data_IF_868230003549
#
_entry.id   IF_868230003549
#
_cell.length_a   1.000
_cell.length_b   1.000
_cell.length_c   1.000
_cell.angle_alpha   90.00
_cell.angle_beta   90.00
_cell.angle_gamma   90.00
#
_symmetry.space_group_name_H-M   'P 1'
#
loop_
_entity.id
_entity.type
_entity.pdbx_description
1 polymer ?
#
# COMPACT_ATOMS: atom_id res chain seq x y z
N UNK A 1 -10.93 -30.61 36.26
CA UNK A 1 -10.17 -31.07 35.01
C UNK A 1 -11.35 -31.75 33.86
N UNK A 2 -12.12 -30.65 33.37
CA UNK A 2 -13.08 -31.29 32.33
C UNK A 2 -12.48 -31.75 31.32
N UNK A 3 -12.29 -33.39 31.30
CA UNK A 3 -12.13 -33.84 29.93
C UNK A 3 -12.60 -33.59 28.43
N UNK A 4 -12.36 -32.99 27.65
CA UNK A 4 -12.65 -32.80 26.55
C UNK A 4 -13.75 -33.70 25.79
N UNK A 5 -14.60 -33.67 25.42
CA UNK A 5 -15.03 -35.06 24.73
C UNK A 5 -14.07 -35.70 23.43
N UNK A 6 -14.38 -37.13 23.58
CA UNK A 6 -12.85 -37.33 22.59
C UNK A 6 -13.44 -37.11 21.12
N UNK A 7 -14.39 -36.86 20.53
CA UNK A 7 -14.72 -36.34 19.18
C UNK A 7 -14.84 -34.74 19.08
N UNK A 8 -14.64 -33.77 19.86
CA UNK A 8 -14.02 -32.58 20.31
C UNK A 8 -12.59 -32.25 20.50
N UNK A 9 -11.70 -33.21 20.68
CA UNK A 9 -10.52 -33.03 21.25
C UNK A 9 -9.73 -33.70 19.75
N UNK A 10 -10.32 -34.52 18.87
CA UNK A 10 -10.15 -35.02 17.68
C UNK A 10 -9.98 -33.96 17.13
N UNK A 11 -11.19 -32.95 16.72
CA UNK A 11 -11.14 -31.95 15.88
C UNK A 11 -10.24 -30.87 15.95
N UNK A 12 -10.00 -30.65 17.37
CA UNK A 12 -8.55 -29.68 17.75
C UNK A 12 -7.65 -30.01 17.66
N UNK A 13 -7.21 -31.39 17.50
CA UNK A 13 -6.01 -31.74 16.99
C UNK A 13 -5.96 -32.01 15.67
N UNK A 14 -7.09 -31.92 14.53
CA UNK A 14 -7.46 -31.81 13.18
C UNK A 14 -6.63 -30.67 12.88
N UNK A 15 -7.52 -29.36 13.57
CA UNK A 15 -7.19 -27.87 13.57
C UNK A 15 -5.89 -27.54 14.07
N UNK A 16 -5.07 -28.05 14.56
CA UNK A 16 -3.62 -27.27 14.87
C UNK A 16 -3.11 -28.06 14.09
N UNK A 17 -3.08 -29.38 13.52
CA UNK A 17 -2.57 -29.64 12.49
C UNK A 17 -2.34 -29.08 11.43
N UNK A 18 -3.67 -28.69 10.62
CA UNK A 18 -3.87 -27.82 9.36
C UNK A 18 -3.04 -26.56 9.74
N UNK A 19 -3.65 -25.86 11.26
CA UNK A 19 -3.04 -24.63 11.41
C UNK A 19 -1.04 -24.47 11.47
N UNK A 20 -0.68 -25.90 11.62
CA UNK A 20 1.02 -26.04 12.09
C UNK A 20 1.74 -26.28 9.99
N UNK A 21 0.76 -26.77 9.60
CA UNK A 21 0.50 -27.19 8.00
C UNK A 21 0.73 -25.65 6.91
N UNK A 22 -0.53 -24.94 7.34
CA UNK A 22 -0.64 -23.33 6.62
C UNK A 22 0.59 -22.18 7.49
N UNK A 23 1.24 -22.19 8.80
CA UNK A 23 2.20 -21.65 8.80
C UNK A 23 3.59 -21.50 8.36
N UNK A 24 3.69 -23.19 8.19
CA UNK A 24 5.15 -23.50 7.18
C UNK A 24 4.97 -23.32 5.71
N UNK A 25 4.15 -23.03 5.28
CA UNK A 25 3.75 -23.21 4.08
C UNK A 25 3.61 -21.33 3.54
N UNK A 26 3.61 -20.77 5.44
CA UNK A 26 4.51 -18.95 4.86
C UNK A 26 5.72 -19.42 4.99
N UNK A 27 6.20 -19.76 6.27
CA UNK A 27 7.96 -20.05 5.96
C UNK A 27 8.62 -20.52 4.88
N UNK A 28 7.84 -21.91 4.32
CA UNK A 28 8.28 -21.78 2.80
C UNK A 28 8.21 -21.16 1.61
N UNK A 29 6.85 -20.26 1.81
CA UNK A 29 6.73 -18.94 0.94
C UNK A 29 8.37 -18.33 0.68
N UNK A 30 8.19 -17.73 -0.38
CA UNK A 30 9.09 -16.82 -1.21
C UNK A 30 9.72 -15.28 -0.41
N UNK A 31 10.19 -15.48 0.96
CA UNK A 31 10.67 -14.67 1.38
C UNK A 31 11.76 -13.94 1.10
N UNK A 32 11.41 -12.90 0.00
CA UNK A 32 12.38 -12.15 -0.61
C UNK A 32 11.94 -11.72 -1.85
N UNK A 33 10.88 -11.78 -2.76
CA UNK A 33 10.25 -10.49 -3.62
C UNK A 33 10.36 -9.06 -3.59
N UNK A 34 9.66 -9.16 -2.27
CA UNK A 34 9.23 -7.54 -1.48
C UNK A 34 10.73 -7.29 -1.07
N UNK A 35 11.46 -8.09 -0.76
CA UNK A 35 13.03 -7.55 -0.19
C UNK A 35 13.89 -7.13 -0.88
N UNK A 36 13.39 -7.97 -1.97
CA UNK A 36 14.54 -7.59 -3.38
C UNK A 36 14.23 -6.12 -3.87
N UNK A 37 13.04 -6.05 -4.17
CA UNK A 37 12.44 -4.53 -4.64
C UNK A 37 12.88 -3.65 -4.08
N UNK A 38 12.81 -3.88 -2.41
CA UNK A 38 13.13 -2.69 -1.70
C UNK A 38 14.83 -2.59 -1.30
N UNK A 39 15.60 -3.37 -1.69
CA UNK A 39 16.98 -3.11 -1.99
C UNK A 39 17.45 -2.33 -3.22
N UNK A 40 16.32 -2.60 -4.19
CA UNK A 40 16.69 -2.43 -5.47
C UNK A 40 16.07 -0.80 -5.11
N UNK A 41 14.91 -0.45 -5.20
CA UNK A 41 14.71 0.77 -4.88
C UNK A 41 15.45 1.80 -3.97
N UNK A 42 16.15 1.16 -2.85
CA UNK A 42 17.19 1.34 -1.94
C UNK A 42 18.74 2.14 -2.65
N UNK A 43 19.11 1.31 -3.74
CA UNK A 43 19.73 1.24 -4.39
C UNK A 43 19.68 2.29 -5.24
N UNK A 44 18.61 2.82 -5.96
CA UNK A 44 17.98 3.77 -7.11
C UNK A 44 17.94 5.12 -6.30
N UNK A 45 17.53 5.39 -5.46
CA UNK A 45 17.21 6.44 -4.66
C UNK A 45 18.26 6.60 -4.43
N UNK A 46 19.61 6.29 -3.77
CA UNK A 46 20.84 6.66 -2.76
C UNK A 46 22.02 6.77 -4.02
N UNK A 47 21.65 6.12 -5.51
CA UNK A 47 22.81 6.77 -6.68
C UNK A 47 22.14 7.85 -7.18
N UNK A 48 20.84 8.28 -6.94
CA UNK A 48 20.36 9.50 -7.52
C UNK A 48 21.05 10.80 -7.16
N UNK A 49 21.47 10.69 -6.41
CA UNK A 49 21.69 11.92 -5.02
C UNK A 49 23.16 12.34 -5.53
N UNK A 50 24.45 11.84 -6.37
CA UNK A 50 25.74 11.82 -6.26
C UNK A 50 26.39 11.97 -7.82
N UNK A 51 25.56 12.54 -8.63
CA UNK A 51 26.05 12.51 -10.14
C UNK A 51 25.53 14.01 -10.42
N UNK A 52 25.44 15.17 -9.82
CA UNK A 52 25.11 16.20 -10.66
C UNK A 52 25.78 17.05 -9.54
N UNK A 53 27.48 17.11 -9.88
CA UNK A 53 28.12 18.49 -9.80
C UNK A 53 27.21 19.52 -10.41
N UNK A 54 26.59 20.56 -9.83
CA UNK A 54 26.68 21.68 -10.23
C UNK A 54 27.00 22.93 -9.87
N UNK A 55 27.69 23.48 -10.47
CA UNK A 55 28.59 24.12 -10.76
C UNK A 55 27.74 25.48 -10.41
N UNK A 56 28.41 26.37 -9.28
CA UNK A 56 27.51 27.26 -8.83
C UNK A 56 27.43 28.30 -9.75
N UNK A 57 26.36 28.12 -10.25
CA UNK A 57 26.25 29.92 -11.14
C UNK A 57 24.41 30.77 -11.11
N UNK A 58 24.39 31.45 -9.90
CA UNK A 58 23.53 32.31 -9.66
C UNK A 58 22.98 32.64 -10.61
N UNK A 59 21.90 32.60 -10.75
CA UNK A 59 20.59 32.59 -12.02
C UNK A 59 19.12 33.35 -11.69
N UNK A 60 19.37 34.33 -10.77
CA UNK A 60 18.30 34.76 -10.49
C UNK A 60 17.49 35.36 -11.96
N UNK A 61 16.14 34.59 -12.13
CA UNK A 61 15.14 34.65 -12.83
C UNK A 61 13.80 34.39 -11.87
N UNK A 62 12.93 34.90 -11.71
CA UNK A 62 11.61 34.58 -11.50
C UNK A 62 10.84 34.13 -12.52
N UNK A 63 10.28 32.70 -11.59
CA UNK A 63 9.00 32.08 -12.96
C UNK A 63 7.63 32.27 -12.33
N UNK A 64 7.21 33.20 -12.87
CA UNK A 64 5.64 34.15 -12.33
C UNK A 64 4.77 32.49 -13.34
N UNK A 65 4.46 31.87 -12.33
CA UNK A 65 3.72 30.33 -12.82
C UNK A 65 3.03 30.03 -12.15
N UNK A 66 3.71 29.50 -10.69
CA UNK A 66 2.74 28.97 -9.92
C UNK A 66 1.73 29.59 -8.43
N UNK A 67 0.52 30.04 -9.12
CA UNK A 67 -0.28 30.15 -8.32
C UNK A 67 -0.35 28.67 -7.07
N UNK A 68 0.21 28.27 -6.38
CA UNK A 68 -0.41 26.88 -5.68
C UNK A 68 -1.01 27.96 -4.33
N UNK A 69 -2.93 28.18 -4.87
CA UNK A 69 -3.09 28.61 -3.61
C UNK A 69 -2.92 28.00 -2.42
N UNK A 70 -2.11 28.82 -1.28
CA UNK A 70 -1.61 27.42 -0.11
C UNK A 70 -3.34 27.80 0.53
N UNK A 71 -4.00 26.60 0.93
CA UNK A 71 -4.82 26.21 1.44
C UNK A 71 -4.73 26.14 3.05
N UNK A 72 -4.55 27.67 3.46
CA UNK A 72 -4.79 26.98 4.95
C UNK A 72 -6.09 26.32 5.65
N UNK A 73 -6.00 25.32 5.91
CA UNK A 73 -6.95 24.57 6.66
C UNK A 73 -6.88 24.62 8.07
N UNK A 74 -7.62 25.76 8.69
CA UNK A 74 -7.86 26.78 9.80
C UNK A 74 -8.88 25.28 10.80
N UNK A 75 -7.92 24.46 11.74
CA UNK A 75 -8.72 23.37 12.05
C UNK A 75 -9.44 23.69 13.34
N UNK A 76 -9.65 25.14 13.71
CA UNK A 76 -10.15 25.17 14.81
C UNK A 76 -12.06 25.49 14.59
N UNK A 77 -12.58 25.34 13.22
CA UNK A 77 -13.91 25.23 13.29
C UNK A 77 -14.33 23.89 13.21
N UNK A 78 -14.45 23.43 14.38
CA UNK A 78 -15.72 22.32 14.68
C UNK A 78 -16.67 22.61 14.59
N UNK A 79 -17.61 21.87 13.89
CA UNK A 79 -19.15 22.13 13.38
C UNK A 79 -19.77 23.04 12.20
N UNK A 80 -19.69 22.76 11.09
CA UNK A 80 -20.54 22.68 10.20
C UNK A 80 -20.77 21.90 8.66
N UNK A 81 -18.92 21.21 8.62
CA UNK A 81 -19.15 20.80 7.09
C UNK A 81 -19.77 19.16 7.18
N UNK A 82 -20.98 19.09 6.52
CA UNK A 82 -21.20 17.73 6.17
C UNK A 82 -20.60 17.36 4.78
N UNK A 83 -19.93 16.36 5.59
CA UNK A 83 -18.80 15.58 4.19
C UNK A 83 -19.30 15.95 2.79
N UNK A 84 -19.23 16.71 1.75
CA UNK A 84 -19.51 16.65 0.59
C UNK A 84 -18.95 15.51 0.23
N UNK A 85 -19.81 14.81 -0.48
CA UNK A 85 -19.72 13.44 -1.19
C UNK A 85 -18.48 13.92 -2.27
N UNK A 86 -17.38 12.92 -1.78
CA UNK A 86 -16.44 12.91 -2.79
C UNK A 86 -16.65 12.74 -4.39
N UNK A 87 -16.09 13.97 -5.08
CA UNK A 87 -16.93 13.71 -6.47
C UNK A 87 -15.74 12.78 -6.96
N UNK A 88 -15.78 11.42 -7.05
CA UNK A 88 -15.26 10.57 -8.08
C UNK A 88 -15.17 11.11 -9.07
N UNK A 89 -13.35 10.90 -9.41
CA UNK A 89 -13.03 11.65 -10.68
C UNK A 89 -13.37 10.65 -11.89
N UNK A 90 -12.57 10.48 -12.86
CA UNK A 90 -13.20 9.63 -13.88
C UNK A 90 -12.38 8.33 -13.58
N UNK A 91 -13.35 7.19 -13.54
CA UNK A 91 -13.33 5.38 -13.04
C UNK A 91 -13.56 4.87 -13.96
N UNK A 92 -13.47 5.42 -15.62
CA UNK A 92 -13.38 4.58 -16.24
C UNK A 92 -12.20 2.96 -16.31
N UNK A 93 -10.53 3.75 -16.31
CA UNK A 93 -9.88 2.40 -16.29
C UNK A 93 -10.07 1.74 -15.00
N UNK A 94 -10.79 1.89 -14.11
CA UNK A 94 -11.18 0.61 -12.67
C UNK A 94 -12.53 -0.36 -13.18
N UNK A 95 -13.22 0.61 -14.04
CA UNK A 95 -14.43 -0.32 -14.29
C UNK A 95 -14.12 -1.10 -15.68
N UNK A 96 -13.00 -0.86 -16.64
CA UNK A 96 -12.48 -1.62 -17.54
C UNK A 96 -11.62 -3.03 -17.19
N UNK A 97 -10.70 -2.58 -15.61
CA UNK A 97 -10.05 -3.73 -15.25
C UNK A 97 -10.88 -4.35 -14.41
N UNK A 98 -12.25 -4.11 -13.86
CA UNK A 98 -13.43 -5.04 -13.15
C UNK A 98 -14.09 -6.01 -14.29
N UNK A 99 -13.81 -5.04 -15.71
CA UNK A 99 -14.75 -6.03 -16.42
C UNK A 99 -13.83 -7.31 -17.38
N UNK A 100 -12.50 -6.86 -17.30
CA UNK A 100 -11.37 -8.11 -17.57
C UNK A 100 -11.30 -9.05 -16.85
N UNK A 101 -11.28 -8.81 -15.40
CA UNK A 101 -10.93 -9.86 -14.40
C UNK A 101 -12.45 -10.88 -13.96
N UNK A 102 -13.44 -10.25 -14.48
CA UNK A 102 -14.98 -10.99 -14.36
C UNK A 102 -14.34 -11.64 -15.66
N UNK A 103 -14.52 -11.81 -16.65
CA UNK A 103 -14.13 -12.71 -17.57
C UNK A 103 -12.95 -13.57 -17.74
N UNK A 104 -12.09 -13.82 -16.85
CA UNK A 104 -11.24 -14.11 -16.31
C UNK A 104 -11.92 -15.02 -15.78
N UNK A 105 -12.75 -15.24 -14.96
CA UNK A 105 -13.29 -15.29 -13.75
C UNK A 105 -14.35 -16.72 -14.03
N UNK A 106 -14.75 -16.37 -15.35
CA UNK A 106 -15.84 -16.97 -16.28
C UNK A 106 -15.23 -18.48 -16.80
#
# INVERSE_FOLDING_TARGET
>A
TEFLPPAMAEELSDLLREFDEVMEDFDRGPASQYEQHLEELKRKAGHSVYDSGIDELESTSTSPGSSLNSSEEDLNTAAKAQPSKAKLGDTQELEEFIADLDKVLE
#
